data_IF_982395174110
#
_entry.id   IF_982395174110
#
_cell.length_a   1.000
_cell.length_b   1.000
_cell.length_c   1.000
_cell.angle_alpha   90.00
_cell.angle_beta   90.00
_cell.angle_gamma   90.00
#
_symmetry.space_group_name_H-M   'P 1'
#
loop_
_entity.id
_entity.type
_entity.pdbx_description
1 polymer ?
#
# COMPACT_ATOMS: atom_id res chain seq x y z
N UNK A 1 54.41 4.16 -3.98
CA UNK A 1 53.21 3.14 -5.10
C UNK A 1 52.26 3.19 -4.31
N UNK A 2 51.36 3.58 -3.58
CA UNK A 2 49.92 2.95 -2.95
C UNK A 2 48.83 4.18 -3.27
N UNK A 3 49.17 5.48 -3.45
CA UNK A 3 48.26 6.49 -3.69
C UNK A 3 47.68 6.57 -4.85
N UNK A 4 48.20 6.39 -5.80
CA UNK A 4 47.79 6.80 -7.38
C UNK A 4 46.95 5.67 -7.87
N UNK A 5 46.90 4.28 -7.10
CA UNK A 5 46.38 3.27 -7.56
C UNK A 5 44.63 3.36 -6.70
N UNK A 6 44.83 3.91 -5.72
CA UNK A 6 43.50 4.23 -4.61
C UNK A 6 42.67 5.59 -5.88
N UNK A 7 43.50 6.03 -6.38
CA UNK A 7 42.91 7.31 -7.11
C UNK A 7 41.86 6.81 -7.89
N UNK A 8 42.45 5.90 -8.45
CA UNK A 8 41.93 5.48 -10.26
C UNK A 8 41.06 4.38 -9.44
N UNK A 9 41.11 3.50 -8.34
CA UNK A 9 40.02 2.79 -8.27
C UNK A 9 38.20 3.69 -7.80
N UNK A 10 38.54 4.69 -6.92
CA UNK A 10 38.07 5.48 -6.59
C UNK A 10 37.22 6.40 -7.98
N UNK A 11 37.68 6.92 -9.04
CA UNK A 11 37.28 7.67 -9.88
C UNK A 11 36.32 6.36 -10.74
N UNK A 12 37.21 5.51 -10.82
CA UNK A 12 36.13 3.98 -11.71
C UNK A 12 34.53 4.00 -10.94
N UNK A 13 34.88 3.91 -9.70
CA UNK A 13 33.45 3.47 -9.01
C UNK A 13 32.73 4.51 -8.63
N UNK A 14 33.21 5.43 -8.86
CA UNK A 14 31.80 6.63 -8.90
C UNK A 14 31.13 7.30 -10.31
N UNK A 15 32.39 6.71 -11.51
CA UNK A 15 32.06 7.15 -12.92
C UNK A 15 30.83 5.72 -12.67
N UNK A 16 30.79 4.99 -12.42
CA UNK A 16 29.96 3.58 -12.69
C UNK A 16 29.02 3.89 -12.26
N UNK A 17 28.73 4.32 -10.80
CA UNK A 17 27.61 4.79 -10.65
C UNK A 17 26.88 6.13 -11.21
N UNK A 18 27.41 6.82 -11.73
CA UNK A 18 27.13 7.86 -12.51
C UNK A 18 26.21 7.76 -13.58
N UNK A 19 26.84 6.80 -14.07
CA UNK A 19 26.43 5.88 -15.19
C UNK A 19 25.28 5.26 -14.56
N UNK A 20 25.24 4.53 -13.52
CA UNK A 20 23.85 3.73 -13.62
C UNK A 20 22.48 4.32 -13.56
N UNK A 21 23.10 5.72 -12.38
CA UNK A 21 21.62 6.49 -12.44
C UNK A 21 21.32 7.62 -13.20
N UNK A 22 22.31 7.92 -14.37
CA UNK A 22 21.57 8.39 -15.68
C UNK A 22 20.83 7.35 -16.57
N UNK A 23 21.29 6.24 -16.27
CA UNK A 23 20.88 5.46 -17.55
C UNK A 23 19.30 4.95 -17.03
N UNK A 24 19.28 4.81 -15.76
CA UNK A 24 17.92 4.80 -15.17
C UNK A 24 16.68 5.67 -15.07
N UNK A 25 17.26 6.90 -14.43
CA UNK A 25 16.53 8.11 -15.44
C UNK A 25 16.23 8.47 -16.47
N UNK A 26 17.38 7.81 -17.56
CA UNK A 26 17.06 8.14 -19.13
C UNK A 26 15.31 7.52 -19.21
N UNK A 27 15.77 5.79 -18.96
CA UNK A 27 14.72 4.73 -18.67
C UNK A 27 13.64 5.68 -18.41
N UNK A 28 13.46 5.75 -17.05
CA UNK A 28 12.25 6.46 -16.23
C UNK A 28 11.74 7.43 -16.84
N UNK A 29 12.63 8.31 -17.90
CA UNK A 29 11.53 9.37 -18.30
C UNK A 29 10.66 8.84 -19.50
N UNK A 30 11.43 7.72 -20.28
CA UNK A 30 10.11 7.39 -21.29
C UNK A 30 10.03 6.38 -20.87
N UNK A 31 9.78 5.74 -20.21
CA UNK A 31 8.77 4.59 -19.40
C UNK A 31 7.68 4.52 -18.27
N UNK A 32 8.20 5.17 -17.66
CA UNK A 32 7.51 5.33 -16.47
C UNK A 32 5.92 5.40 -16.79
N UNK A 33 4.93 4.62 -15.83
CA UNK A 33 3.76 4.71 -15.80
C UNK A 33 2.89 5.90 -15.66
N UNK A 34 1.91 6.25 -16.65
CA UNK A 34 1.34 7.66 -16.66
C UNK A 34 -0.28 7.22 -14.58
N UNK A 35 0.64 7.61 -13.79
CA UNK A 35 -0.18 7.41 -12.62
C UNK A 35 -0.57 8.88 -11.90
N UNK A 36 -1.76 8.65 -11.46
CA UNK A 36 -2.19 10.20 -10.90
C UNK A 36 -1.40 10.99 -10.37
N UNK A 37 -0.93 10.12 -8.70
CA UNK A 37 -0.09 10.85 -7.78
C UNK A 37 1.19 11.18 -8.83
N UNK A 38 1.85 10.86 -9.58
CA UNK A 38 2.80 11.53 -10.38
C UNK A 38 2.63 13.17 -11.11
N UNK A 39 1.32 13.63 -11.22
CA UNK A 39 0.98 14.70 -12.10
C UNK A 39 1.54 15.74 -11.49
N UNK A 40 1.91 15.91 -9.95
CA UNK A 40 2.44 17.05 -9.24
C UNK A 40 3.53 16.72 -8.12
N UNK A 41 3.72 17.69 -7.35
CA UNK A 41 4.74 17.33 -6.04
C UNK A 41 3.91 17.80 -5.20
N UNK A 42 2.20 17.92 -4.96
CA UNK A 42 1.98 18.31 -3.94
C UNK A 42 2.38 17.37 -3.01
N UNK A 43 2.37 17.55 -1.41
CA UNK A 43 2.89 16.84 -0.42
C UNK A 43 1.32 15.96 0.06
N UNK A 44 0.41 16.66 0.13
CA UNK A 44 -0.76 15.78 0.43
C UNK A 44 -1.11 15.03 -0.44
N UNK A 45 -1.43 14.76 -2.10
CA UNK A 45 -1.65 14.32 -2.27
C UNK A 45 -0.59 13.08 -2.55
N UNK A 46 1.15 13.31 -2.64
CA UNK A 46 2.50 12.39 -2.55
C UNK A 46 1.87 11.57 -1.86
N UNK A 47 1.14 11.97 -0.14
CA UNK A 47 1.78 11.22 0.95
C UNK A 47 0.38 10.36 1.01
N UNK A 48 -0.89 10.65 0.29
CA UNK A 48 -1.73 10.00 0.06
C UNK A 48 -1.78 8.94 -0.41
N UNK A 49 -0.87 9.05 -1.75
CA UNK A 49 -0.79 7.41 -2.91
C UNK A 49 0.25 6.65 -2.04
N UNK A 50 1.67 7.14 -1.26
CA UNK A 50 2.44 6.32 -0.42
C UNK A 50 1.66 5.78 0.60
N UNK A 51 0.57 5.88 1.39
CA UNK A 51 0.01 5.50 2.39
C UNK A 51 -1.39 4.58 1.83
N UNK A 52 -1.39 4.75 0.36
CA UNK A 52 -2.12 3.78 0.07
C UNK A 52 -1.89 2.94 -0.74
N UNK A 53 -0.25 2.58 -1.31
CA UNK A 53 0.27 2.23 -1.55
C UNK A 53 0.70 0.67 -0.70
N UNK A 54 1.19 1.42 0.47
CA UNK A 54 1.06 0.20 1.16
C UNK A 54 0.42 -0.83 1.20
N UNK A 55 1.08 -2.14 0.39
CA UNK A 55 0.39 -3.37 1.41
C UNK A 55 -0.98 -3.46 -0.11
N UNK A 56 -0.52 -2.25 -0.86
CA UNK A 56 -1.80 -2.80 -1.86
C UNK A 56 -1.83 -2.39 -3.60
N UNK A 57 -2.25 -2.84 -4.20
CA UNK A 57 -1.82 -2.68 -5.73
C UNK A 57 -2.05 -1.64 -6.38
N UNK A 58 -1.23 -1.14 -6.91
CA UNK A 58 -0.87 0.14 -8.00
C UNK A 58 -2.63 0.14 -8.92
N UNK A 59 -3.25 -1.32 -9.10
CA UNK A 59 -4.42 -1.23 -10.46
C UNK A 59 -5.65 -0.52 -8.89
N UNK A 60 -6.19 -0.90 -7.95
CA UNK A 60 -7.05 -0.87 -7.05
C UNK A 60 -6.61 0.50 -6.74
N UNK A 61 -5.43 0.81 -6.25
CA UNK A 61 -4.99 2.58 -5.54
C UNK A 61 -5.26 4.01 -6.56
N UNK A 62 -5.05 3.13 -7.84
CA UNK A 62 -5.72 4.43 -8.91
C UNK A 62 -7.03 4.87 -8.56
N UNK A 63 -8.00 3.83 -8.79
CA UNK A 63 -9.52 4.23 -8.52
C UNK A 63 -9.93 4.41 -6.90
N UNK A 64 -9.06 4.41 -5.90
CA UNK A 64 -9.64 4.77 -4.96
C UNK A 64 -9.00 6.38 -4.67
N UNK A 65 -7.74 6.60 -4.79
CA UNK A 65 -6.88 7.68 -5.06
C UNK A 65 -7.48 8.65 -5.60
N UNK A 66 -8.99 8.57 -6.66
CA UNK A 66 -9.14 10.39 -7.44
C UNK A 66 -10.46 10.30 -6.41
N UNK A 67 -11.19 9.25 -6.44
CA UNK A 67 -12.58 9.37 -5.14
C UNK A 67 -11.79 10.25 -3.99
N UNK A 68 -11.06 9.53 -3.32
CA UNK A 68 -10.51 9.92 -2.33
C UNK A 68 -10.32 11.77 -2.14
N UNK A 69 -9.35 11.99 -2.95
CA UNK A 69 -8.75 13.30 -3.20
C UNK A 69 -10.17 14.31 -3.49
N UNK A 70 -11.36 13.63 -4.31
CA UNK A 70 -12.48 14.78 -4.52
C UNK A 70 -13.05 14.88 -3.66
N UNK A 71 -13.41 13.76 -2.50
CA UNK A 71 -14.19 13.62 -1.18
C UNK A 71 -13.48 14.71 -0.56
N UNK A 72 -11.78 14.44 -0.09
CA UNK A 72 -10.70 15.03 0.86
C UNK A 72 -9.69 16.21 -0.18
N UNK A 73 -10.09 17.30 -1.11
CA UNK A 73 -9.20 18.00 -1.64
C UNK A 73 -8.19 18.24 -1.08
N UNK A 74 -7.79 18.60 0.08
CA UNK A 74 -6.99 19.07 1.22
C UNK A 74 -6.78 18.49 2.43
N UNK A 75 -5.47 18.83 3.37
CA UNK A 75 -4.88 18.14 4.33
C UNK A 75 -6.27 18.69 5.50
N UNK A 76 -6.61 19.98 5.32
CA UNK A 76 -7.71 20.10 6.32
C UNK A 76 -8.90 20.05 5.94
N UNK A 77 -9.88 19.40 4.73
CA UNK A 77 -10.28 18.69 4.91
C UNK A 77 -10.52 17.29 5.22
N UNK A 78 -9.31 16.74 4.78
CA UNK A 78 -9.21 15.00 5.48
C UNK A 78 -9.39 15.63 7.57
N UNK A 79 -8.95 16.64 7.48
CA UNK A 79 -8.41 16.73 9.48
C UNK A 79 -9.59 16.94 10.01
N UNK A 80 -10.70 17.46 9.54
CA UNK A 80 -11.85 17.98 9.85
C UNK A 80 -13.02 16.64 9.79
N UNK A 81 -12.73 16.06 8.58
CA UNK A 81 -13.62 14.83 8.55
C UNK A 81 -13.66 14.00 9.90
N UNK A 82 -15.13 13.25 9.93
CA UNK A 82 -15.53 12.30 10.69
C UNK A 82 -14.49 11.53 10.38
N UNK A 83 -14.04 10.76 11.43
CA UNK A 83 -13.33 9.19 11.37
C UNK A 83 -13.84 8.00 10.40
N UNK A 84 -15.55 8.04 10.28
CA UNK A 84 -16.28 7.03 9.92
C UNK A 84 -15.93 7.76 8.46
N UNK A 85 -16.52 8.69 8.16
CA UNK A 85 -16.40 9.27 6.54
C UNK A 85 -15.51 9.02 5.62
N UNK A 86 -13.92 9.01 7.11
CA UNK A 86 -12.55 8.14 6.40
C UNK A 86 -12.98 7.23 5.64
N UNK A 87 -12.99 6.17 7.14
CA UNK A 87 -13.09 4.82 6.59
C UNK A 87 -14.00 4.35 5.65
N UNK A 88 -15.06 5.02 5.64
CA UNK A 88 -15.95 4.91 4.25
C UNK A 88 -15.40 5.29 3.12
N UNK A 89 -14.48 6.34 2.89
CA UNK A 89 -13.54 6.35 1.67
C UNK A 89 -12.80 5.05 1.22
N UNK A 90 -12.12 4.60 2.56
CA UNK A 90 -11.09 3.83 2.10
C UNK A 90 -11.63 2.44 2.05
N UNK A 91 -12.79 2.08 2.19
CA UNK A 91 -13.61 1.02 2.32
C UNK A 91 -13.38 -0.31 0.66
N UNK A 92 -12.89 -1.08 1.08
CA UNK A 92 -12.36 -1.98 0.19
C UNK A 92 -10.95 -1.76 -0.05
N UNK A 93 -9.99 -1.03 0.15
CA UNK A 93 -8.53 -1.29 0.23
C UNK A 93 -7.89 -2.04 1.20
N UNK A 94 -8.67 -2.66 2.33
CA UNK A 94 -7.86 -3.16 3.31
C UNK A 94 -6.94 -2.31 4.41
N UNK A 95 -6.14 -2.51 5.50
CA UNK A 95 -5.80 -2.31 6.47
C UNK A 95 -5.72 -1.21 7.00
N UNK A 96 -6.96 -1.06 7.60
CA UNK A 96 -7.67 0.00 7.82
C UNK A 96 -7.03 1.07 9.39
N UNK A 97 -6.45 0.57 9.71
CA UNK A 97 -4.96 1.30 10.81
C UNK A 97 -4.86 2.10 9.96
N UNK A 98 -4.19 2.23 8.87
CA UNK A 98 -3.56 2.95 7.71
C UNK A 98 -4.67 4.39 7.80
N UNK A 99 -5.34 4.43 7.29
CA UNK A 99 -7.04 5.08 6.88
C UNK A 99 -7.16 5.66 8.69
N UNK A 100 -6.66 5.43 9.63
CA UNK A 100 -6.98 5.99 11.06
C UNK A 100 -5.75 6.50 11.71
N UNK A 101 -4.51 6.40 10.51
CA UNK A 101 -2.88 7.08 11.22
C UNK A 101 -3.14 8.48 9.95
N UNK A 102 -3.60 8.01 8.76
CA UNK A 102 -3.37 9.29 7.76
C UNK A 102 -4.65 10.04 8.75
N UNK A 103 -5.68 9.81 9.05
CA UNK A 103 -6.14 11.21 9.81
C UNK A 103 -5.96 11.70 10.71
N UNK A 104 -4.90 10.91 11.76
CA UNK A 104 -4.82 11.43 13.19
C UNK A 104 -3.45 12.14 12.54
N UNK A 105 -2.91 11.70 11.62
CA UNK A 105 -1.58 12.73 11.27
C UNK A 105 -2.10 13.58 10.37
N UNK A 106 -2.71 14.34 9.55
CA UNK A 106 -4.03 14.94 9.22
C UNK A 106 -4.19 16.13 9.87
N UNK A 107 -4.63 15.77 10.88
CA UNK A 107 -5.25 16.80 12.11
C UNK A 107 -3.69 17.55 12.91
N UNK A 108 -2.73 16.38 13.15
CA UNK A 108 -1.16 16.80 13.63
C UNK A 108 -1.11 17.89 12.46
N UNK A 109 -0.56 17.77 11.49
CA UNK A 109 -0.23 18.76 10.40
C UNK A 109 -0.79 20.25 10.52
N UNK A 110 -2.72 20.19 10.54
CA UNK A 110 -2.73 21.27 10.91
C UNK A 110 -2.85 21.92 11.63
N UNK A 111 -2.98 21.13 12.87
CA UNK A 111 -2.43 21.82 14.27
C UNK A 111 -1.33 22.49 14.45
N UNK A 112 -0.33 22.12 13.57
CA UNK A 112 1.12 22.27 13.47
C UNK A 112 1.43 23.10 12.45
N UNK A 113 -0.10 23.99 11.92
CA UNK A 113 0.44 24.81 10.70
C UNK A 113 1.02 25.30 9.17
N UNK A 114 1.83 23.62 8.98
CA UNK A 114 2.30 23.27 7.53
C UNK A 114 2.80 21.78 8.15
N UNK A 115 2.95 21.54 6.83
CA UNK A 115 3.39 19.97 6.02
C UNK A 115 4.65 20.06 6.37
N UNK A 116 5.02 18.63 6.94
CA UNK A 116 6.32 18.51 7.34
C UNK A 116 7.25 18.27 6.21
N UNK A 117 8.43 19.38 6.22
CA UNK A 117 8.90 19.46 4.67
C UNK A 117 10.48 18.43 5.12
N UNK A 118 10.95 17.43 5.59
CA UNK A 118 12.05 16.88 5.93
C UNK A 118 11.41 15.43 6.33
N UNK A 119 12.69 14.52 6.09
CA UNK A 119 11.99 13.03 6.33
C UNK A 119 11.89 12.69 7.85
N UNK A 120 13.42 13.32 8.51
CA UNK A 120 12.89 13.32 10.05
C UNK A 120 12.06 13.90 10.42
N UNK A 121 11.32 14.99 10.25
CA UNK A 121 10.02 15.73 11.03
C UNK A 121 8.93 14.66 10.28
N UNK A 122 8.85 14.55 9.20
CA UNK A 122 7.91 13.50 8.61
C UNK A 122 7.46 12.33 9.19
N UNK A 123 8.78 11.71 9.54
CA UNK A 123 8.35 10.29 10.76
C UNK A 123 8.10 10.40 12.33
N UNK A 124 8.00 11.78 12.75
CA UNK A 124 7.12 11.75 13.55
C UNK A 124 5.54 11.74 13.39
N UNK A 125 4.96 11.69 12.12
CA UNK A 125 3.48 11.48 11.67
C UNK A 125 2.62 10.52 12.15
N UNK A 126 1.79 10.10 12.36
CA UNK A 126 1.45 9.01 12.73
C UNK A 126 1.15 7.80 11.55
N UNK A 127 1.66 6.91 11.50
CA UNK A 127 1.45 5.69 10.63
C UNK A 127 2.72 6.37 9.11
N UNK A 128 3.69 7.07 9.54
CA UNK A 128 4.95 7.52 8.40
C UNK A 128 5.76 6.95 9.03
N UNK A 129 6.42 5.68 8.67
CA UNK A 129 7.88 5.09 8.84
C UNK A 129 8.89 5.73 7.80
N UNK A 130 10.33 5.33 8.23
CA UNK A 130 11.12 5.17 7.52
C UNK A 130 10.95 5.27 6.21
N UNK A 131 10.54 4.53 5.35
CA UNK A 131 10.05 4.43 3.70
C UNK A 131 9.20 5.53 3.44
N UNK A 132 8.18 5.93 4.26
CA UNK A 132 7.15 6.85 3.27
C UNK A 132 7.92 8.35 3.84
N UNK A 133 8.36 8.22 4.75
CA UNK A 133 9.20 9.92 5.08
C UNK A 133 10.32 9.83 4.34
N UNK A 134 11.09 9.31 3.72
CA UNK A 134 11.92 9.27 2.98
C UNK A 134 10.96 9.54 1.29
N UNK A 135 10.50 8.77 0.99
CA UNK A 135 9.63 9.13 -0.16
C UNK A 135 8.64 10.60 -0.14
N UNK A 136 8.37 10.78 1.03
CA UNK A 136 6.77 12.17 0.94
C UNK A 136 8.75 13.31 0.61
N UNK A 137 9.57 12.95 1.62
CA UNK A 137 10.72 14.50 1.32
C UNK A 137 11.22 14.70 0.06
N UNK A 138 11.45 13.61 -0.52
CA UNK A 138 12.30 13.20 -1.91
C UNK A 138 11.48 13.64 -2.78
N UNK A 139 10.21 12.95 -2.82
CA UNK A 139 9.16 13.96 -4.35
C UNK A 139 8.55 14.89 -4.01
N UNK A 140 8.07 15.28 -3.15
CA UNK A 140 7.31 16.63 -3.09
C UNK A 140 8.32 17.90 -2.77
N UNK A 141 9.49 17.33 -1.34
CA UNK A 141 10.39 18.62 -1.34
C UNK A 141 11.65 18.29 -1.80
N UNK A 142 11.93 17.62 -2.45
CA UNK A 142 13.40 17.56 -3.09
C UNK A 142 14.66 16.84 -2.45
N UNK A 143 14.11 16.78 -1.17
CA UNK A 143 15.58 16.04 0.05
C UNK A 143 16.41 14.69 -0.92
N UNK A 144 17.78 14.98 -0.83
CA UNK A 144 18.75 14.33 -1.15
C UNK A 144 18.62 12.97 -0.38
N UNK A 145 17.21 12.46 -0.25
CA UNK A 145 17.00 10.54 0.83
C UNK A 145 16.32 9.57 -0.21
N UNK A 146 17.61 8.77 0.17
CA UNK A 146 16.87 7.11 -0.82
C UNK A 146 16.05 6.59 -0.03
N UNK A 147 14.89 5.75 -0.78
CA UNK A 147 14.42 5.03 -0.30
C UNK A 147 14.68 3.59 -0.07
N UNK A 148 14.03 2.63 0.44
CA UNK A 148 14.26 1.19 0.23
C UNK A 148 12.86 0.83 0.35
N UNK A 149 11.66 0.20 -0.95
CA UNK A 149 10.73 -0.28 -0.25
C UNK A 149 11.22 -2.02 -1.01
N UNK A 150 10.71 -3.00 -0.67
CA UNK A 150 10.94 -4.98 -1.39
C UNK A 150 11.22 -4.72 -3.03
N UNK A 151 10.51 -3.44 -3.52
CA UNK A 151 11.44 -3.60 -4.81
C UNK A 151 12.58 -2.91 -5.05
N UNK A 152 13.28 -1.96 -4.13
CA UNK A 152 14.28 -1.69 -4.36
C UNK A 152 15.12 -2.12 -4.22
N UNK A 153 14.77 -3.25 -2.41
CA UNK A 153 15.81 -4.54 -1.94
C UNK A 153 16.18 -5.16 -3.03
N UNK A 154 14.84 -5.74 -3.89
CA UNK A 154 14.89 -6.81 -4.64
C UNK A 154 16.28 -6.23 -5.81
N UNK A 155 16.15 -5.19 -6.40
CA UNK A 155 17.04 -4.62 -7.43
C UNK A 155 18.01 -4.09 -7.13
N UNK A 156 18.62 -3.63 -6.13
CA UNK A 156 19.90 -3.21 -5.05
C UNK A 156 20.68 -4.86 -4.78
N UNK A 157 19.72 -5.71 -4.35
CA UNK A 157 20.38 -7.23 -4.05
C UNK A 157 20.92 -8.11 -4.89
N UNK A 158 19.86 -7.93 -6.64
CA UNK A 158 20.36 -8.20 -7.48
C UNK A 158 21.75 -7.43 -8.50
N UNK A 159 22.20 -6.13 -8.09
CA UNK A 159 22.83 -5.40 -8.84
C UNK A 159 24.13 -5.73 -8.08
N UNK A 160 24.09 -5.65 -6.93
CA UNK A 160 25.35 -6.12 -6.07
C UNK A 160 25.57 -7.82 -5.48
N UNK A 161 24.50 -8.51 -6.13
CA UNK A 161 25.13 -10.11 -6.17
C UNK A 161 24.94 -10.23 -4.44
N UNK A 162 24.26 -9.78 -3.76
CA UNK A 162 24.58 -10.20 -2.52
C UNK A 162 23.74 -10.02 -1.87
N UNK A 163 23.25 -11.20 -0.57
CA UNK A 163 22.72 -10.56 0.15
C UNK A 163 23.02 -9.19 1.41
N UNK A 164 22.34 -8.33 1.73
CA UNK A 164 22.79 -7.26 2.48
C UNK A 164 21.31 -7.34 3.85
N UNK A 165 22.27 -6.66 5.16
CA UNK A 165 21.03 -6.06 6.16
C UNK A 165 20.61 -4.96 5.44
N UNK A 166 19.38 -4.81 6.51
CA UNK A 166 18.64 -3.63 5.94
C UNK A 166 19.36 -2.18 6.39
N UNK A 167 20.31 -1.97 6.84
CA UNK A 167 21.31 -0.56 6.85
C UNK A 167 22.10 -0.48 5.60
N UNK A 168 22.55 -1.77 5.32
CA UNK A 168 23.53 -1.81 4.18
C UNK A 168 22.90 -1.27 2.49
N UNK A 169 21.61 -2.26 2.88
CA UNK A 169 20.66 -1.42 1.45
C UNK A 169 20.18 -0.05 1.66
N UNK A 170 20.29 0.58 2.78
CA UNK A 170 19.52 1.76 2.91
C UNK A 170 20.89 2.80 2.48
N UNK A 171 22.47 2.26 3.07
CA UNK A 171 23.15 3.11 2.82
C UNK A 171 23.85 2.83 1.00
N UNK A 172 23.49 1.84 0.49
CA UNK A 172 23.77 1.11 -0.96
C UNK A 172 22.61 2.07 -1.92
N UNK A 173 21.59 2.38 -1.31
CA UNK A 173 20.54 3.22 -1.88
C UNK A 173 21.24 4.90 -2.40
N UNK A 174 21.36 5.15 -0.71
CA UNK A 174 21.46 6.60 -0.59
C UNK A 174 23.47 6.81 -1.57
N UNK A 175 23.77 5.61 -1.44
CA UNK A 175 25.31 5.84 -2.52
C UNK A 175 24.68 6.01 -4.12
N UNK A 176 23.76 5.50 -4.69
CA UNK A 176 23.63 5.48 -5.53
C UNK A 176 22.44 6.73 -6.12
N UNK A 177 21.87 7.30 -4.86
CA UNK A 177 20.71 8.29 -5.48
C UNK A 177 21.49 9.46 -6.18
N UNK A 178 20.41 10.03 -6.85
CA UNK A 178 20.42 11.19 -7.67
C UNK A 178 19.99 12.50 -7.09
N UNK A 179 21.38 13.26 -6.47
CA UNK A 179 21.30 14.65 -5.53
C UNK A 179 20.09 15.28 -6.34
N UNK A 180 20.91 15.49 -7.83
CA UNK A 180 20.05 16.34 -8.20
C UNK A 180 18.38 15.82 -8.74
N UNK A 181 17.83 14.82 -9.18
CA UNK A 181 16.26 14.65 -8.60
C UNK A 181 16.43 13.20 -8.10
N UNK A 182 16.64 13.62 -6.94
CA UNK A 182 15.96 12.24 -5.65
C UNK A 182 14.86 11.81 -6.09
N UNK A 183 13.80 12.35 -5.92
CA UNK A 183 12.17 11.52 -5.94
C UNK A 183 12.04 11.30 -7.39
N UNK A 184 12.74 11.81 -8.64
CA UNK A 184 12.63 11.12 -10.00
C UNK A 184 13.60 9.77 -9.37
N UNK A 185 14.44 9.49 -8.92
CA UNK A 185 15.56 8.75 -8.67
C UNK A 185 14.63 7.55 -7.83
N UNK A 186 14.39 8.12 -7.03
CA UNK A 186 13.31 6.82 -5.91
C UNK A 186 12.40 6.42 -6.73
N UNK A 187 11.64 7.11 -7.38
CA UNK A 187 10.18 6.46 -8.06
C UNK A 187 10.81 5.14 -9.57
N UNK A 188 12.07 6.02 -9.76
CA UNK A 188 12.42 4.77 -10.78
C UNK A 188 13.14 3.64 -10.50
N UNK A 189 13.81 3.58 -9.81
CA UNK A 189 14.25 2.44 -8.94
C UNK A 189 12.83 1.47 -8.08
N UNK A 190 11.80 2.16 -8.00
CA UNK A 190 10.77 1.32 -7.21
C UNK A 190 10.05 0.92 -8.76
N UNK A 191 9.48 1.52 -9.67
CA UNK A 191 9.27 1.29 -11.14
C UNK A 191 10.43 0.58 -12.30
N UNK A 192 11.57 0.32 -11.89
CA UNK A 192 12.09 -0.77 -12.36
C UNK A 192 11.93 -1.66 -11.90
N UNK A 193 11.73 -2.18 -10.09
CA UNK A 193 11.48 -3.33 -9.63
C UNK A 193 9.99 -3.74 -10.29
N UNK A 194 8.92 -2.74 -10.25
CA UNK A 194 7.47 -3.19 -10.37
C UNK A 194 7.50 -3.44 -11.71
N UNK A 195 8.26 -3.43 -12.66
CA UNK A 195 8.16 -3.54 -14.05
C UNK A 195 9.14 -4.50 -14.89
N UNK A 196 10.26 -4.12 -14.41
CA UNK A 196 11.59 -5.18 -15.18
C UNK A 196 12.14 -5.80 -14.36
N UNK A 197 12.45 -5.73 -13.12
CA UNK A 197 13.44 -6.03 -11.79
C UNK A 197 12.12 -7.10 -11.29
N UNK A 198 11.46 -7.67 -11.81
CA UNK A 198 10.35 -8.77 -11.14
C UNK A 198 10.71 -10.19 -10.28
N UNK A 199 9.68 -9.92 -9.41
CA UNK A 199 10.54 -11.55 -8.25
C UNK A 199 11.03 -12.90 -9.30
N UNK A 200 10.09 -13.14 -9.84
CA UNK A 200 10.10 -14.25 -11.21
C UNK A 200 10.11 -13.60 -12.43
N UNK A 201 11.00 -14.23 -13.14
CA UNK A 201 11.33 -13.95 -14.50
C UNK A 201 11.52 -12.72 -14.90
N UNK A 202 12.76 -12.30 -14.33
CA UNK A 202 13.41 -10.41 -14.87
C UNK A 202 13.42 -10.17 -15.91
N UNK A 203 12.86 -9.16 -17.23
CA UNK A 203 13.11 -9.44 -17.57
C UNK A 203 14.68 -8.35 -18.02
N UNK A 204 15.94 -8.95 -17.80
CA UNK A 204 16.92 -8.62 -18.06
C UNK A 204 17.88 -7.77 -19.20
N UNK A 205 16.87 -8.74 -20.34
CA UNK A 205 17.62 -8.32 -21.66
C UNK A 205 16.91 -6.86 -21.99
N UNK A 206 16.41 -6.39 -21.76
CA UNK A 206 15.63 -4.77 -21.67
C UNK A 206 16.16 -3.96 -20.36
N UNK A 207 16.46 -4.45 -19.33
CA UNK A 207 16.97 -3.83 -17.85
C UNK A 207 17.95 -2.50 -18.58
N UNK A 208 17.46 -0.91 -18.23
CA UNK A 208 18.48 -0.33 -18.53
C UNK A 208 20.14 -0.06 -17.50
N UNK A 209 19.97 -0.81 -16.72
CA UNK A 209 20.79 -0.87 -15.86
C UNK A 209 21.38 -1.97 -15.78
N UNK A 210 21.25 -3.19 -16.81
CA UNK A 210 22.19 -4.78 -17.30
C UNK A 210 23.54 -4.43 -16.86
N UNK A 211 24.54 -3.39 -17.42
CA UNK A 211 25.85 -3.75 -17.43
C UNK A 211 26.46 -3.35 -16.03
N UNK A 212 25.70 -3.12 -15.00
CA UNK A 212 25.83 -2.92 -13.89
C UNK A 212 24.80 -3.99 -12.91
N UNK A 213 24.79 -5.00 -13.09
CA UNK A 213 24.04 -5.65 -12.45
C UNK A 213 24.52 -7.03 -12.47
N UNK A 214 25.26 -7.84 -11.36
CA UNK A 214 26.01 -8.75 -11.00
C UNK A 214 25.05 -10.44 -11.01
N UNK A 215 23.58 -10.16 -10.93
CA UNK A 215 23.13 -11.41 -10.99
C UNK A 215 22.31 -11.79 -12.65
N UNK A 216 22.18 -10.22 -12.79
CA UNK A 216 20.92 -10.45 -14.23
C UNK A 216 20.48 -11.72 -14.94
N UNK A 217 19.55 -12.30 -13.27
CA UNK A 217 18.53 -13.38 -13.35
C UNK A 217 17.98 -13.31 -11.99
N UNK A 218 17.39 -14.11 -11.02
CA UNK A 218 16.91 -14.59 -10.09
C UNK A 218 17.51 -14.92 -8.90
N UNK A 219 17.32 -14.01 -8.13
CA UNK A 219 18.17 -14.40 -6.49
C UNK A 219 17.35 -15.93 -6.08
N UNK A 220 18.31 -17.25 -5.90
CA UNK A 220 17.99 -18.26 -5.34
C UNK A 220 17.34 -17.54 -3.77
N UNK A 221 15.98 -17.46 -3.87
CA UNK A 221 15.01 -17.74 -2.29
C UNK A 221 14.03 -17.27 -2.53
N UNK A 222 13.33 -17.87 -2.62
CA UNK A 222 11.74 -17.73 -2.17
C UNK A 222 11.67 -18.27 -0.61
N UNK A 223 11.30 -17.44 0.27
CA UNK A 223 10.60 -17.51 1.40
C UNK A 223 9.31 -17.98 1.33
N UNK A 224 8.97 -19.40 1.48
CA UNK A 224 7.46 -20.03 1.09
C UNK A 224 7.09 -19.49 2.80
N UNK A 225 6.01 -18.66 2.26
CA UNK A 225 5.39 -18.30 3.73
C UNK A 225 4.32 -19.01 4.14
N UNK A 226 4.00 -19.45 5.52
CA UNK A 226 3.57 -20.65 5.74
C UNK A 226 2.07 -19.63 5.71
N UNK A 227 0.95 -20.25 5.00
CA UNK A 227 -0.34 -19.66 5.26
C UNK A 227 -1.27 -20.35 5.62
N UNK A 228 -1.77 -19.99 6.91
CA UNK A 228 -3.00 -20.85 7.65
C UNK A 228 -3.90 -21.05 6.60
N UNK A 229 -5.25 -21.71 6.52
CA UNK A 229 -6.18 -22.06 6.35
C UNK A 229 -7.28 -21.90 7.30
N UNK A 230 -8.57 -21.10 6.68
CA UNK A 230 -9.39 -21.18 7.87
C UNK A 230 -10.53 -21.25 7.03
N UNK A 231 -11.99 -21.55 7.64
CA UNK A 231 -13.04 -21.52 6.87
C UNK A 231 -13.87 -20.84 8.13
N UNK A 232 -14.81 -19.83 7.62
CA UNK A 232 -16.27 -19.12 8.26
C UNK A 232 -17.11 -18.87 7.19
N UNK A 233 -18.47 -18.79 7.81
CA UNK A 233 -19.45 -18.61 7.83
C UNK A 233 -20.17 -16.99 8.30
N UNK A 234 -20.65 -16.11 6.75
CA UNK A 234 -21.54 -15.00 7.32
C UNK A 234 -22.92 -15.24 7.30
N UNK A 235 -23.79 -14.86 7.66
CA UNK A 235 -25.30 -14.87 7.38
C UNK A 235 -25.39 -13.85 6.58
N UNK A 236 -26.80 -13.58 5.62
CA UNK A 236 -27.16 -13.01 4.72
C UNK A 236 -28.41 -12.55 4.76
N UNK A 237 -28.74 -11.79 6.12
CA UNK A 237 -30.48 -11.32 6.18
C UNK A 237 -30.60 -10.66 5.86
N UNK A 238 -31.57 -10.55 4.91
CA UNK A 238 -32.59 -9.45 4.44
C UNK A 238 -33.84 -9.24 4.42
N UNK A 239 -34.20 -8.21 4.76
CA UNK A 239 -35.54 -7.73 4.96
C UNK A 239 -35.81 -6.36 3.76
N UNK A 240 -36.75 -6.72 2.95
CA UNK A 240 -36.97 -5.43 2.04
C UNK A 240 -35.78 -4.64 1.66
N UNK A 241 -35.61 -3.55 1.86
CA UNK A 241 -34.67 -2.73 1.16
C UNK A 241 -33.47 -2.90 2.02
N UNK A 242 -33.48 -3.60 3.48
CA UNK A 242 -32.64 -3.19 3.91
C UNK A 242 -32.02 -4.73 4.46
N UNK A 243 -30.59 -4.72 5.06
CA UNK A 243 -29.51 -5.73 5.43
C UNK A 243 -29.19 -5.79 6.49
N UNK A 244 -29.10 -6.80 7.16
CA UNK A 244 -28.57 -6.68 8.85
C UNK A 244 -27.24 -6.91 8.86
N UNK A 245 -26.67 -6.02 9.75
CA UNK A 245 -25.28 -5.80 9.80
C UNK A 245 -25.29 -5.75 11.03
N UNK A 246 -24.02 -6.17 11.24
CA UNK A 246 -23.01 -6.55 12.87
C UNK A 246 -21.68 -5.47 12.89
N UNK A 247 -21.92 -4.12 13.89
CA UNK A 247 -20.58 -3.76 14.03
C UNK A 247 -19.77 -4.20 14.91
N UNK A 248 -17.99 -4.26 14.69
CA UNK A 248 -17.50 -4.65 15.15
C UNK A 248 -16.94 -3.89 16.52
N UNK A 249 -16.94 -4.33 17.71
CA UNK A 249 -16.37 -3.68 18.87
C UNK A 249 -15.03 -2.77 19.20
N UNK A 250 -15.15 -1.80 19.49
CA UNK A 250 -13.98 -1.09 19.33
C UNK A 250 -12.64 -1.68 19.82
N UNK A 251 -12.60 -2.30 21.01
CA UNK A 251 -11.59 -3.38 21.46
C UNK A 251 -11.46 -4.35 20.60
N UNK A 252 -12.03 -5.13 18.99
CA UNK A 252 -11.62 -6.04 17.94
C UNK A 252 -9.62 -5.51 17.79
N UNK A 253 -9.17 -6.66 17.62
CA UNK A 253 -7.48 -6.20 17.05
C UNK A 253 -7.65 -5.95 15.66
N UNK A 254 -8.47 -6.45 14.92
CA UNK A 254 -9.12 -6.46 13.65
C UNK A 254 -10.57 -5.60 13.33
N UNK A 255 -10.05 -4.48 12.75
CA UNK A 255 -11.29 -3.54 11.93
C UNK A 255 -11.88 -2.71 13.21
N UNK A 256 -11.68 -2.78 14.15
CA UNK A 256 -12.21 -2.21 15.12
C UNK A 256 -13.61 -0.91 14.87
N UNK A 257 -15.14 -1.15 14.94
CA UNK A 257 -15.72 -0.06 14.98
C UNK A 257 -16.50 -0.15 13.28
N UNK A 258 -15.65 -1.35 12.13
CA UNK A 258 -16.23 -1.60 11.11
C UNK A 258 -17.74 -2.48 11.26
N UNK A 259 -18.49 -2.61 10.34
CA UNK A 259 -19.52 -2.90 9.67
C UNK A 259 -19.67 -3.97 8.95
N UNK A 260 -19.93 -5.55 9.04
CA UNK A 260 -19.58 -6.52 8.81
C UNK A 260 -21.16 -7.48 8.58
N UNK A 261 -20.76 -8.45 8.09
CA UNK A 261 -22.18 -9.75 8.01
C UNK A 261 -22.04 -10.26 9.38
N UNK A 262 -22.93 -11.05 10.28
CA UNK A 262 -23.09 -11.22 11.00
C UNK A 262 -22.43 -12.90 10.95
N UNK A 263 -21.12 -13.16 11.22
CA UNK A 263 -21.03 -14.31 11.68
C UNK A 263 -21.38 -15.52 11.73
N UNK A 264 -21.80 -17.26 11.21
CA UNK A 264 -22.50 -17.90 12.19
C UNK A 264 -22.08 -19.38 11.99
N UNK A 265 -22.15 -19.71 13.15
CA UNK A 265 -21.13 -21.09 13.34
C UNK A 265 -22.21 -22.01 12.70
N UNK A 266 -23.11 -22.43 12.01
CA UNK A 266 -22.93 -23.44 11.53
C UNK A 266 -24.76 -22.70 10.64
N UNK A 267 -24.81 -22.75 9.17
CA UNK A 267 -25.90 -22.76 8.46
C UNK A 267 -27.09 -23.98 9.31
N UNK A 268 -28.14 -23.45 9.20
CA UNK A 268 -29.58 -24.38 9.96
C UNK A 268 -29.99 -24.69 8.82
N UNK A 269 -30.89 -25.52 9.29
CA UNK A 269 -32.20 -25.83 7.67
C UNK A 269 -32.45 -24.72 7.21
N UNK A 270 -33.20 -23.99 7.64
CA UNK A 270 -33.57 -22.38 7.42
C UNK A 270 -32.83 -21.84 6.55
N UNK A 271 -30.97 -21.76 6.19
CA UNK A 271 -29.94 -21.07 5.49
C UNK A 271 -30.19 -21.59 3.60
N UNK A 272 -29.71 -20.80 2.71
CA UNK A 272 -29.41 -21.58 1.95
C UNK A 272 -28.39 -20.92 1.55
N UNK A 273 -27.30 -21.49 1.73
CA UNK A 273 -25.84 -21.73 0.90
C UNK A 273 -26.07 -20.58 -0.51
N UNK A 274 -25.41 -19.40 -0.46
CA UNK A 274 -25.74 -18.69 -2.10
C UNK A 274 -24.22 -18.34 -2.52
N UNK A 275 -23.35 -18.18 -1.53
CA UNK A 275 -21.87 -17.68 -2.43
C UNK A 275 -21.13 -18.80 -1.52
N UNK A 276 -19.99 -18.76 -2.09
CA UNK A 276 -18.51 -18.95 -1.71
C UNK A 276 -17.18 -18.91 -2.12
N UNK A 277 -16.83 -17.98 -1.26
CA UNK A 277 -15.25 -17.41 -2.04
C UNK A 277 -14.17 -16.96 -1.47
N UNK A 278 -13.19 -17.37 -2.09
CA UNK A 278 -11.91 -17.21 -1.26
C UNK A 278 -11.25 -15.25 -0.84
N UNK A 279 -10.98 -15.37 0.34
CA UNK A 279 -10.26 -13.91 0.86
C UNK A 279 -9.16 -14.22 1.56
N UNK A 280 -8.33 -13.35 1.16
CA UNK A 280 -6.95 -13.03 2.08
C UNK A 280 -6.70 -12.32 3.10
N UNK A 281 -6.58 -12.51 4.23
CA UNK A 281 -6.39 -11.49 5.62
C UNK A 281 -4.78 -12.06 5.60
N UNK A 282 -3.81 -10.92 5.80
CA UNK A 282 -2.55 -11.15 6.36
C UNK A 282 -1.78 -12.49 5.98
N UNK A 283 -1.57 -12.75 6.79
CA UNK A 283 -0.83 -14.44 6.63
C UNK A 283 -2.56 -16.05 6.64
N UNK A 284 -3.74 -15.72 6.84
CA UNK A 284 -4.56 -16.54 6.59
C UNK A 284 -5.75 -16.18 5.16
N UNK A 285 -5.62 -17.37 4.49
CA UNK A 285 -6.31 -17.12 3.44
C UNK A 285 -7.47 -18.64 4.25
N UNK A 286 -8.94 -17.73 3.94
CA UNK A 286 -10.16 -17.53 4.61
C UNK A 286 -11.40 -18.40 3.18
N UNK A 287 -11.69 -19.14 3.34
CA UNK A 287 -13.29 -20.31 2.70
C UNK A 287 -13.91 -19.35 3.13
N UNK A 288 -15.10 -18.60 2.83
CA UNK A 288 -16.12 -17.68 3.20
C UNK A 288 -17.38 -18.47 2.65
N UNK A 289 -17.84 -19.10 3.39
CA UNK A 289 -19.30 -19.19 3.35
C UNK A 289 -20.47 -18.21 3.17
N UNK A 290 -21.67 -18.10 2.44
CA UNK A 290 -22.33 -16.99 2.58
C UNK A 290 -23.67 -17.61 2.52
N UNK A 291 -24.30 -17.80 3.58
CA UNK A 291 -25.37 -18.50 3.78
C UNK A 291 -27.07 -17.45 3.82
N UNK A 292 -27.90 -17.83 3.06
CA UNK A 292 -29.10 -16.45 3.08
C UNK A 292 -30.14 -17.19 3.88
N UNK A 293 -30.45 -15.91 4.95
CA UNK A 293 -31.76 -16.76 6.36
C UNK A 293 -31.52 -16.06 7.04
N UNK A 294 -32.67 -16.15 8.25
CA UNK A 294 -32.52 -15.49 9.58
C UNK A 294 -31.30 -15.27 10.09
N UNK A 295 -30.75 -14.47 10.95
CA UNK A 295 -29.49 -14.57 12.14
C UNK A 295 -30.26 -14.81 13.44
N UNK A 296 -29.58 -15.82 13.70
CA UNK A 296 -29.58 -15.67 15.46
C UNK A 296 -30.45 -14.68 16.00
N UNK A 297 -31.02 -14.72 17.30
CA UNK A 297 -31.58 -13.10 17.68
C UNK A 297 -30.77 -13.06 18.97
N UNK A 298 -29.38 -14.02 19.20
CA UNK A 298 -28.47 -13.62 20.20
C UNK A 298 -27.57 -13.02 19.71
N UNK A 299 -27.31 -12.68 17.91
CA UNK A 299 -26.53 -12.10 17.36
C UNK A 299 -26.82 -10.13 17.13
N UNK A 300 -26.36 -9.30 18.11
CA UNK A 300 -26.81 -7.95 18.20
C UNK A 300 -26.31 -7.07 16.62
N UNK A 301 -27.06 -6.89 16.08
CA UNK A 301 -26.48 -5.75 14.83
C UNK A 301 -27.68 -4.72 14.31
N UNK A 302 -28.05 -4.08 13.66
CA UNK A 302 -28.95 -3.49 12.98
C UNK A 302 -29.61 -3.74 11.98
N UNK A 303 -30.24 -3.50 11.42
CA UNK A 303 -31.07 -3.29 9.88
C UNK A 303 -30.56 -1.81 9.35
N UNK A 304 -29.91 -2.09 8.16
CA UNK A 304 -29.39 -0.78 7.25
C UNK A 304 -29.76 -0.69 6.12
N UNK A 305 -30.26 0.46 5.66
CA UNK A 305 -31.18 0.34 3.91
C UNK A 305 -29.96 0.33 3.08
N UNK A 306 -30.06 0.04 2.01
CA UNK A 306 -29.39 -0.28 1.10
C UNK A 306 -28.58 1.13 0.39
N UNK A 307 -29.35 2.20 0.14
CA UNK A 307 -29.13 3.55 -0.04
C UNK A 307 -27.59 3.70 1.28
N UNK A 308 -27.98 3.29 2.20
CA UNK A 308 -26.84 3.88 3.21
C UNK A 308 -25.54 2.98 3.19
N UNK A 309 -25.42 1.78 2.76
CA UNK A 309 -24.59 0.95 2.55
C UNK A 309 -22.99 1.71 2.37
N UNK A 310 -23.09 2.73 1.26
CA UNK A 310 -22.20 3.03 0.02
C UNK A 310 -21.62 4.19 1.42
N UNK A 311 -21.99 4.74 2.63
CA UNK A 311 -21.84 5.96 3.46
C UNK A 311 -21.16 5.04 4.83
N UNK A 312 -21.27 3.55 4.67
CA UNK A 312 -20.94 2.99 5.93
C UNK A 312 -19.15 2.29 5.95
N UNK A 313 -19.11 2.38 6.71
CA UNK A 313 -17.56 1.74 6.98
C UNK A 313 -17.66 0.30 6.73
N UNK A 314 -17.93 -0.11 5.76
CA UNK A 314 -17.84 -1.76 5.70
C UNK A 314 -16.20 -2.56 5.81
N UNK A 315 -16.41 -3.74 6.22
CA UNK A 315 -14.80 -4.37 5.89
C UNK A 315 -15.15 -4.87 4.45
N UNK A 316 -13.69 -5.08 4.70
CA UNK A 316 -13.03 -5.33 2.63
C UNK A 316 -13.83 -6.44 2.30
N UNK A 317 -14.44 -7.53 3.23
CA UNK A 317 -14.76 -8.50 3.12
C UNK A 317 -16.57 -8.66 3.14
N UNK A 318 -16.93 -8.33 3.65
CA UNK A 318 -18.49 -7.53 3.94
C UNK A 318 -18.82 -6.68 2.57
N UNK A 319 -18.08 -5.97 1.66
CA UNK A 319 -18.21 -5.57 0.33
C UNK A 319 -18.19 -6.06 -0.49
N UNK A 320 -17.15 -7.28 -0.01
CA UNK A 320 -17.48 -7.89 -1.35
C UNK A 320 -18.45 -9.12 -1.56
N UNK A 321 -18.96 -9.38 -0.64
CA UNK A 321 -20.16 -10.28 -0.30
C UNK A 321 -21.35 -9.56 -0.35
N UNK A 322 -21.27 -8.23 -0.41
CA UNK A 322 -22.52 -7.16 -0.62
C UNK A 322 -22.80 -7.26 -2.08
N UNK A 323 -21.66 -7.06 -2.95
CA UNK A 323 -21.22 -6.95 -4.35
C UNK A 323 -21.66 -7.92 -5.16
N UNK A 324 -20.73 -9.30 -4.41
CA UNK A 324 -21.16 -10.40 -5.23
C UNK A 324 -22.56 -11.30 -4.99
N UNK A 325 -23.17 -10.43 -4.43
CA UNK A 325 -24.71 -10.96 -4.27
C UNK A 325 -25.80 -9.52 -4.33
N UNK A 326 -24.94 -8.58 -5.46
CA UNK A 326 -25.89 -7.95 -5.89
C UNK A 326 -26.81 -7.07 -4.72
N UNK A 327 -26.38 -6.75 -3.30
CA UNK A 327 -26.85 -5.97 -2.86
C UNK A 327 -26.15 -4.35 -2.88
N UNK A 328 -25.03 -4.25 -3.54
CA UNK A 328 -24.64 -3.09 -3.32
C UNK A 328 -24.00 -3.12 -5.05
N UNK A 329 -24.12 -2.26 -5.78
CA UNK A 329 -22.92 -1.63 -6.84
C UNK A 329 -21.45 -1.89 -6.67
#
# INVERSE_FOLDING_TARGET
>A
MPVQMMRECRCDSEMSLRLFGRRLLLWYDANKRDLPWRKNRDPYPVWLSEIMLQQTRVAAVVKYYARFLKRFPTVQALAMARVSSVLAAWSGLGYYRRARALHQAAKTIVKDGAFPSTAKRLQTLPGVGRYTAAAIASIAFGEPIAVVDGNVERVLGRVTGKNRSQEELWQSAQTLLSRQRPGDFNQAMMELGATICLPRQPKCRVCPVSKHCTTRGELSHPKVEIRHKREICYGLNLCEDSVFLVRRAKSSSLMPGMWELPEILEPNASHQTTLTLKHSITITDYTVRVARGPVPDSISGQWVRRSRLAALPLTGLARKILQATQVIQ
#
